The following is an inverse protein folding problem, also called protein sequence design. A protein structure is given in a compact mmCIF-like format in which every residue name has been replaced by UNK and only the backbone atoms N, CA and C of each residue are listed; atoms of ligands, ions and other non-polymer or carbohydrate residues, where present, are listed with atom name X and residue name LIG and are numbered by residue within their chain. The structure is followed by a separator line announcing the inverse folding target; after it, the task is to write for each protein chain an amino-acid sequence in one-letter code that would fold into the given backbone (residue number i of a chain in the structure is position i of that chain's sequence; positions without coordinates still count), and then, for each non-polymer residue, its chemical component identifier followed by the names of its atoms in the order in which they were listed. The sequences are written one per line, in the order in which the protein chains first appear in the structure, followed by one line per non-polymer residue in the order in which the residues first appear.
data_IF_879352576017
#
_entry.id   IF_879352576017
#
_cell.length_a   1.000
_cell.length_b   1.000
_cell.length_c   1.000
_cell.angle_alpha   90.00
_cell.angle_beta   90.00
_cell.angle_gamma   90.00
#
_symmetry.space_group_name_H-M   'P 1'
#
loop_
_entity.id
_entity.type
_entity.pdbx_description
1 polymer ?
#
# COMPACT_ATOMS: atom_id res chain seq x y z
N UNK A 1 7.38 10.73 -16.74
CA UNK A 1 7.23 9.15 -17.07
C UNK A 1 7.64 8.03 -16.57
N UNK A 2 8.09 8.09 -15.71
CA UNK A 2 9.22 7.71 -14.16
C UNK A 2 9.12 6.83 -13.17
N UNK A 3 7.25 6.86 -12.89
CA UNK A 3 7.05 6.31 -11.37
C UNK A 3 6.99 4.45 -11.59
N UNK A 4 6.77 3.82 -12.69
CA UNK A 4 6.79 2.62 -13.17
C UNK A 4 7.98 1.64 -12.64
N UNK A 5 9.14 2.83 -12.50
CA UNK A 5 10.45 2.17 -12.90
C UNK A 5 11.10 1.53 -11.64
N UNK A 6 10.35 2.91 -10.37
CA UNK A 6 10.83 2.65 -9.17
C UNK A 6 10.16 1.17 -8.14
N UNK A 7 8.62 1.00 -8.73
CA UNK A 7 8.45 0.07 -7.82
C UNK A 7 8.99 -1.72 -8.57
N UNK A 8 9.70 -1.96 -9.17
CA UNK A 8 10.44 -2.91 -9.67
C UNK A 8 11.93 -2.58 -9.10
N UNK A 9 12.17 -1.75 -8.81
CA UNK A 9 13.58 -1.73 -7.77
C UNK A 9 13.72 -2.75 -6.63
N UNK A 10 14.93 -3.37 -6.33
CA UNK A 10 14.74 -4.72 -5.42
C UNK A 10 15.05 -3.95 -4.24
N UNK A 11 14.58 -4.25 -3.01
CA UNK A 11 14.50 -3.80 -1.32
C UNK A 11 15.63 -3.43 -1.30
N UNK A 12 16.62 -4.40 -1.41
CA UNK A 12 18.38 -4.06 -1.13
C UNK A 12 18.64 -2.78 -1.90
N UNK A 13 18.52 -2.58 -3.37
CA UNK A 13 18.73 -1.16 -3.78
C UNK A 13 17.86 0.25 -3.55
N UNK A 14 16.99 0.35 -2.09
CA UNK A 14 16.38 1.01 -2.10
C UNK A 14 17.35 1.86 -0.55
N UNK A 15 18.15 0.84 -0.02
CA UNK A 15 18.88 1.79 1.07
C UNK A 15 18.18 1.18 2.57
N UNK A 16 17.81 0.46 2.50
CA UNK A 16 16.97 0.17 3.97
C UNK A 16 17.47 -0.53 5.04
N UNK A 17 17.39 -0.91 6.13
CA UNK A 17 18.49 -1.69 6.87
C UNK A 17 18.64 -2.75 6.52
N UNK A 18 19.43 -3.40 6.90
CA UNK A 18 19.96 -5.13 6.94
C UNK A 18 19.08 -5.64 7.12
N UNK A 19 18.28 -5.17 8.34
CA UNK A 19 17.02 -6.27 8.96
C UNK A 19 15.85 -6.35 8.28
N UNK A 20 15.58 -5.09 7.89
CA UNK A 20 14.11 -4.77 7.37
C UNK A 20 14.35 -5.96 5.56
N UNK A 21 15.45 -5.80 4.93
CA UNK A 21 15.89 -6.38 3.79
C UNK A 21 15.65 -8.29 3.99
N UNK A 22 16.03 -8.69 5.24
CA UNK A 22 15.89 -9.87 5.62
C UNK A 22 14.64 -10.57 5.85
N UNK A 23 14.04 -9.61 6.60
CA UNK A 23 12.30 -9.48 6.70
C UNK A 23 11.56 -9.53 5.43
N UNK A 24 12.10 -8.72 4.63
CA UNK A 24 11.45 -9.54 3.26
C UNK A 24 12.02 -10.25 2.55
N UNK A 25 13.19 -10.81 2.52
CA UNK A 25 13.32 -12.48 2.27
C UNK A 25 12.81 -12.94 2.74
N UNK A 26 12.06 -13.05 4.04
CA UNK A 26 12.02 -13.98 4.86
C UNK A 26 10.00 -14.06 4.65
N UNK A 27 9.51 -12.74 4.02
CA UNK A 27 8.48 -12.90 3.36
C UNK A 27 7.96 -13.25 2.16
N UNK A 28 9.50 -13.43 1.34
CA UNK A 28 9.27 -13.81 -0.30
C UNK A 28 8.71 -12.42 -1.02
N UNK A 29 9.72 -11.15 -0.64
CA UNK A 29 9.44 -9.80 -0.88
C UNK A 29 10.43 -9.77 -1.33
N UNK A 30 10.94 -9.07 -2.70
CA UNK A 30 11.51 -8.74 -3.38
C UNK A 30 11.84 -7.60 -3.91
N UNK A 31 11.21 -6.52 -3.97
CA UNK A 31 10.47 -5.55 -4.81
C UNK A 31 9.93 -4.54 -4.10
N UNK A 32 10.08 -3.29 -4.35
CA UNK A 32 8.99 -2.52 -4.01
C UNK A 32 7.54 -2.49 -4.24
N UNK A 33 7.08 -3.25 -5.22
CA UNK A 33 6.16 -3.27 -5.90
C UNK A 33 5.17 -5.12 -5.18
N UNK A 34 6.00 -5.34 -4.20
CA UNK A 34 5.43 -6.81 -4.09
C UNK A 34 5.54 -6.40 -2.60
N UNK A 35 6.14 -5.27 -1.90
CA UNK A 35 5.77 -4.81 -0.24
C UNK A 35 4.75 -4.06 -0.41
N UNK A 36 4.63 -2.97 -1.16
CA UNK A 36 3.41 -2.21 -1.46
C UNK A 36 2.04 -2.58 -1.76
N UNK A 37 2.12 -3.87 -2.35
CA UNK A 37 0.78 -4.84 -3.38
C UNK A 37 0.21 -5.38 -1.46
N UNK A 38 1.02 -5.19 -0.32
CA UNK A 38 0.41 -5.81 0.78
C UNK A 38 -0.34 -4.43 1.71
N UNK A 39 -1.32 -4.95 2.71
CA UNK A 39 -1.56 -3.83 3.21
C UNK A 39 -0.53 -3.39 4.70
N UNK A 40 -0.79 -2.06 4.93
CA UNK A 40 -0.01 -2.57 5.99
C UNK A 40 -0.56 -2.68 7.26
N UNK A 41 -1.78 -3.24 7.56
CA UNK A 41 -2.30 -4.37 8.62
C UNK A 41 -1.95 -5.76 8.19
N UNK A 42 -1.93 -6.09 6.71
CA UNK A 42 -1.21 -7.54 6.82
C UNK A 42 0.23 -8.04 7.12
N UNK A 43 1.07 -6.21 6.63
CA UNK A 43 2.18 -6.57 6.62
C UNK A 43 2.49 -6.65 8.31
N UNK A 44 1.72 -5.75 9.42
CA UNK A 44 2.11 -6.11 10.96
C UNK A 44 1.21 -7.32 11.49
N UNK A 45 0.31 -8.36 10.94
CA UNK A 45 -0.01 -9.38 11.19
C UNK A 45 1.01 -10.64 10.44
N UNK A 46 1.76 -10.28 9.72
CA UNK A 46 2.93 -11.28 9.61
C UNK A 46 3.82 -11.40 10.56
N UNK A 47 3.55 -12.90 11.24
CA UNK A 47 5.20 -13.16 12.19
C UNK A 47 6.13 -12.80 11.77
N UNK A 48 6.70 -11.82 12.62
CA UNK A 48 8.19 -11.20 12.66
C UNK A 48 8.21 -9.75 11.40
N UNK A 49 6.97 -9.36 11.52
CA UNK A 49 7.28 -8.00 10.99
C UNK A 49 7.18 -6.80 11.80
N UNK A 50 7.84 -5.63 12.36
CA UNK A 50 7.73 -4.40 13.34
C UNK A 50 6.98 -3.72 13.10
N UNK A 51 6.30 -3.23 13.61
CA UNK A 51 5.97 -1.48 13.72
C UNK A 51 7.33 -0.48 13.30
N UNK A 52 8.55 -1.03 13.91
CA UNK A 52 9.70 -0.05 13.03
C UNK A 52 9.60 -0.10 11.83
N UNK A 53 10.19 -1.36 11.24
CA UNK A 53 9.82 -0.92 9.74
C UNK A 53 9.09 -0.76 9.12
N UNK A 54 7.39 -0.56 9.50
CA UNK A 54 6.23 0.04 8.39
C UNK A 54 6.88 1.37 8.38
N UNK A 55 7.32 2.14 9.73
CA UNK A 55 7.75 3.20 9.96
C UNK A 55 8.82 3.71 8.95
N UNK A 56 9.67 2.65 8.88
CA UNK A 56 11.04 2.78 7.60
C UNK A 56 10.46 3.20 6.27
N UNK A 57 9.37 1.96 5.65
CA UNK A 57 8.90 1.65 4.77
C UNK A 57 8.01 2.91 4.44
N UNK A 58 7.35 3.63 5.55
CA UNK A 58 6.31 4.67 5.36
C UNK A 58 7.34 5.91 5.49
N UNK A 59 8.17 6.36 5.53
CA UNK A 59 9.18 7.15 5.72
C UNK A 59 9.65 7.46 4.09
N UNK A 60 10.34 6.51 3.51
CA UNK A 60 10.56 6.19 2.37
C UNK A 60 9.66 6.52 1.74
N UNK A 61 8.93 6.00 1.49
CA UNK A 61 8.15 6.16 0.35
C UNK A 61 7.11 7.70 0.76
N UNK A 62 7.54 8.46 2.02
CA UNK A 62 7.00 9.69 1.76
C UNK A 62 8.10 10.39 1.20
N UNK A 63 8.99 10.41 1.63
CA UNK A 63 10.43 10.95 0.82
C UNK A 63 10.45 10.87 -0.33
N UNK A 64 9.63 9.67 -1.59
CA UNK A 64 9.55 9.69 -2.69
C UNK A 64 8.09 9.95 -3.34
N UNK A 65 6.76 10.62 -2.50
CA UNK A 65 5.91 11.09 -2.82
C UNK A 65 5.01 9.61 -3.41
N UNK A 66 5.21 8.69 -2.71
CA UNK A 66 4.38 7.47 -3.23
C UNK A 66 3.72 6.38 -1.38
N UNK A 67 3.62 7.37 -0.75
CA UNK A 67 2.67 6.91 0.19
C UNK A 67 1.46 6.67 0.19
N UNK A 68 0.83 7.97 -0.95
CA UNK A 68 -0.17 6.97 -1.09
C UNK A 68 -0.70 5.59 -1.56
N UNK A 69 0.37 4.66 -2.18
CA UNK A 69 0.65 3.26 -2.51
C UNK A 69 -0.16 2.65 -0.75
N UNK A 70 0.14 2.85 -0.06
CA UNK A 70 -0.42 2.23 1.70
C UNK A 70 -1.65 2.41 1.94
N UNK A 71 -1.92 3.49 0.98
CA UNK A 71 -3.31 3.99 1.38
C UNK A 71 -4.69 3.54 0.38
N UNK A 72 -3.96 2.95 -0.42
CA UNK A 72 -4.38 2.15 -1.95
C UNK A 72 -6.04 1.13 -1.32
N UNK A 73 -5.60 1.02 -0.31
CA UNK A 73 -6.32 -0.45 0.46
C UNK A 73 -7.88 0.04 1.03
N UNK A 74 -8.16 0.86 0.92
CA UNK A 74 -8.86 1.86 1.72
C UNK A 74 -10.61 1.90 1.00
N UNK A 75 -10.91 0.94 -0.31
CA UNK A 75 -11.92 0.81 -0.55
C UNK A 75 -12.40 -0.70 -0.97
N UNK A 76 -13.04 -1.02 -0.01
CA UNK A 76 -14.19 -2.15 -0.42
C UNK A 76 -15.88 -1.63 0.03
N UNK A 77 -16.04 -0.60 0.50
CA UNK A 77 -17.12 0.38 0.84
C UNK A 77 -17.69 1.46 -0.24
N UNK A 78 -16.96 0.87 -1.34
CA UNK A 78 -18.17 2.34 -2.83
C UNK A 78 -19.09 1.34 -3.53
N UNK A 79 -20.07 0.99 -3.12
CA UNK A 79 -21.06 0.11 -4.27
C UNK A 79 -22.09 -0.27 -3.35
N UNK A 80 -23.37 -0.20 -2.80
CA UNK A 80 -23.96 0.45 -3.94
C UNK A 80 -24.98 1.71 -2.79
N UNK A 81 -24.80 2.87 -3.60
CA UNK A 81 -26.24 3.55 -3.82
C UNK A 81 -26.56 4.34 -5.25
N UNK A 82 -27.69 3.56 -5.27
CA UNK A 82 -28.23 3.17 -6.92
C UNK A 82 -29.14 4.07 -6.68
N UNK A 83 -28.81 5.37 -6.22
CA UNK A 83 -30.00 6.73 -6.30
C UNK A 83 -30.97 6.29 -7.91
N UNK A 84 -31.76 5.30 -7.80
CA UNK A 84 -33.28 5.07 -8.61
C UNK A 84 -33.79 6.34 -8.38
N UNK A 85 -33.69 7.22 -9.66
CA UNK A 85 -34.38 8.68 -9.83
C UNK A 85 -35.84 7.43 -10.45
N UNK A 86 -36.80 7.74 -9.31
CA UNK A 86 -38.10 7.62 -9.65
C UNK A 86 -38.80 8.74 -8.89
N UNK A 87 -39.44 10.24 -9.69
CA UNK A 87 -40.34 10.69 -10.26
C UNK A 87 -41.60 10.77 -9.21
N UNK A 88 -41.63 11.65 -8.11
CA UNK A 88 -43.21 12.01 -7.89
C UNK A 88 -43.05 13.28 -7.42
N UNK A 89 -42.85 14.69 -8.54
CA UNK A 89 -42.91 15.90 -8.81
C UNK A 89 -44.56 15.82 -9.09
N UNK A 90 -44.96 16.31 -8.02
CA UNK A 90 -46.21 16.26 -8.21
C UNK A 90 -47.56 16.72 -9.28
N UNK A 91 -49.15 16.93 -9.65
CA UNK A 91 -49.91 17.81 -9.89
C UNK A 91 -50.94 16.70 -9.65
N UNK A 92 -51.56 18.04 -8.73
CA UNK A 92 -52.86 18.10 -8.49
C UNK A 92 -54.00 17.12 -8.10
#
# INVERSE_FOLDING_TARGET
MEKENILQIPIEKLGFSANFCRACDTMNVSTLNDITSVSPKQLIDKKGFSYGWLGELSAYLDKKGLLHLLQRFRNIYQRHSSITKNKVEGRR
#
